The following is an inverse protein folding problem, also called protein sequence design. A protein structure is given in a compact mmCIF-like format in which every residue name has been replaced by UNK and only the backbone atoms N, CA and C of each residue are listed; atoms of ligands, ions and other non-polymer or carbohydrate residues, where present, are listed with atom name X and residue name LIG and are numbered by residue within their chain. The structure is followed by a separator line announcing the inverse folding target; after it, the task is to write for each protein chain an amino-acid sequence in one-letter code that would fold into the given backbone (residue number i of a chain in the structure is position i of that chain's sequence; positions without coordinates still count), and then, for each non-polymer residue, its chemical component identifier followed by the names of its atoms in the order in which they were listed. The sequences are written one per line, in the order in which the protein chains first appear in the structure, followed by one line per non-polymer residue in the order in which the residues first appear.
data_IF_377990906556
#
_entry.id   IF_377990906556
#
_cell.length_a   1.000
_cell.length_b   1.000
_cell.length_c   1.000
_cell.angle_alpha   90.00
_cell.angle_beta   90.00
_cell.angle_gamma   90.00
#
_symmetry.space_group_name_H-M   'P 1'
#
loop_
_entity.id
_entity.type
_entity.pdbx_description
1 polymer ?
#
# COMPACT_ATOMS: atom_id res chain seq x y z
N UNK A 1 8.40 -21.03 18.25
CA UNK A 1 9.98 -20.01 18.45
C UNK A 1 10.88 -20.87 17.81
N UNK A 2 11.01 -19.81 16.19
CA UNK A 2 12.31 -19.94 15.50
C UNK A 2 13.40 -20.11 16.38
N UNK A 3 14.60 -20.91 16.35
CA UNK A 3 15.41 -20.92 17.62
C UNK A 3 16.93 -19.90 16.86
N UNK A 4 16.82 -20.08 15.75
CA UNK A 4 17.77 -19.38 14.90
C UNK A 4 18.22 -18.57 14.68
N UNK A 5 19.36 -17.58 15.19
CA UNK A 5 20.10 -16.57 14.20
C UNK A 5 19.99 -16.41 13.28
N UNK A 6 19.04 -15.15 12.87
CA UNK A 6 19.44 -14.74 11.13
C UNK A 6 20.08 -13.40 10.83
N UNK A 7 20.82 -13.39 9.84
CA UNK A 7 21.62 -11.91 10.01
C UNK A 7 20.70 -11.01 8.08
N UNK A 8 21.05 -9.85 8.04
CA UNK A 8 21.41 -9.29 6.94
C UNK A 8 21.61 -7.69 6.71
N UNK A 9 22.16 -7.21 6.37
CA UNK A 9 22.23 -5.16 5.90
C UNK A 9 21.07 -4.86 5.73
N UNK A 10 20.64 -4.24 6.66
CA UNK A 10 19.41 -3.40 7.01
C UNK A 10 19.71 -2.13 6.00
N UNK A 11 20.30 -1.91 5.55
CA UNK A 11 20.72 -0.56 4.91
C UNK A 11 20.58 -0.54 3.51
N UNK A 12 19.93 0.13 2.00
CA UNK A 12 20.60 0.37 0.91
C UNK A 12 21.66 -0.11 0.47
N UNK A 13 21.44 -0.61 -0.72
CA UNK A 13 23.13 -1.29 -1.21
C UNK A 13 23.33 0.30 -2.15
N UNK A 14 24.83 0.59 -1.89
CA UNK A 14 25.32 1.45 -2.04
C UNK A 14 26.69 1.78 -1.61
N UNK A 15 26.96 2.95 -1.78
CA UNK A 15 27.96 3.79 -0.62
C UNK A 15 26.97 4.81 -0.15
N UNK A 16 27.77 4.86 0.98
CA UNK A 16 27.09 5.45 2.48
C UNK A 16 27.85 5.88 3.47
N UNK A 17 27.25 6.94 4.15
CA UNK A 17 28.30 6.98 5.89
C UNK A 17 28.17 5.81 6.54
N UNK A 18 27.42 5.26 6.33
CA UNK A 18 27.05 3.78 7.28
C UNK A 18 26.45 2.81 6.75
N UNK A 19 26.72 1.65 6.86
CA UNK A 19 26.15 0.38 6.53
C UNK A 19 25.21 -0.71 7.97
N UNK A 20 24.25 -0.74 8.24
CA UNK A 20 23.49 -1.50 9.07
C UNK A 20 23.91 -2.87 8.96
N UNK A 21 24.20 -4.27 9.77
CA UNK A 21 24.15 -5.21 9.80
C UNK A 21 23.27 -5.52 11.07
N UNK A 22 21.79 -6.30 10.73
CA UNK A 22 21.01 -6.85 11.44
C UNK A 22 20.98 -8.04 11.90
N UNK A 23 21.37 -8.67 13.10
CA UNK A 23 20.96 -10.00 13.77
C UNK A 23 19.94 -10.10 14.80
N UNK A 24 18.95 -10.89 14.43
CA UNK A 24 17.79 -11.37 15.25
C UNK A 24 17.79 -12.82 15.81
N UNK A 25 17.54 -13.16 16.92
CA UNK A 25 16.92 -14.69 17.07
C UNK A 25 17.11 -14.97 18.84
N UNK A 26 17.90 -16.19 19.25
CA UNK A 26 17.52 -16.45 21.09
C UNK A 26 18.79 -16.28 21.17
N UNK A 27 19.56 -16.02 20.52
CA UNK A 27 21.05 -15.53 21.44
C UNK A 27 22.51 -14.52 20.20
N UNK A 28 21.95 -13.84 19.66
CA UNK A 28 22.90 -12.95 19.01
C UNK A 28 24.21 -12.16 19.61
N UNK A 29 24.00 -12.13 20.78
CA UNK A 29 24.78 -11.89 21.54
C UNK A 29 25.98 -12.78 21.24
N UNK A 30 26.20 -14.09 21.17
CA UNK A 30 27.09 -15.29 21.08
C UNK A 30 27.62 -15.41 19.89
N UNK A 31 27.13 -14.30 18.47
CA UNK A 31 28.11 -13.85 17.17
C UNK A 31 28.71 -13.05 17.97
N UNK A 32 28.21 -11.87 18.74
CA UNK A 32 28.96 -10.43 18.64
C UNK A 32 30.00 -10.76 20.07
N UNK A 33 30.28 -11.49 20.18
CA UNK A 33 31.33 -12.06 21.52
C UNK A 33 32.35 -12.16 20.75
N UNK A 34 32.00 -12.74 19.50
CA UNK A 34 33.39 -13.77 18.80
C UNK A 34 33.95 -12.57 17.57
N UNK A 35 33.07 -11.66 17.24
CA UNK A 35 33.64 -10.24 16.29
C UNK A 35 33.84 -9.05 16.27
N UNK A 36 32.70 -9.04 18.10
CA UNK A 36 32.72 -7.72 18.54
C UNK A 36 34.26 -7.05 19.30
N UNK A 37 34.86 -6.65 19.37
CA UNK A 37 35.91 -5.57 20.59
C UNK A 37 35.17 -4.39 21.36
N UNK A 38 34.58 -4.16 22.42
CA UNK A 38 33.86 -2.93 23.08
C UNK A 38 35.27 -2.36 22.81
N UNK A 39 35.46 -0.46 23.23
CA UNK A 39 36.25 0.34 23.58
C UNK A 39 35.90 0.40 25.13
N UNK A 40 37.22 0.30 25.86
CA UNK A 40 37.16 0.40 27.25
C UNK A 40 37.19 -1.07 27.70
N UNK A 41 36.26 -1.36 28.97
CA UNK A 41 35.93 -2.51 29.97
C UNK A 41 35.10 -2.80 29.73
N UNK A 42 33.96 -2.87 29.12
CA UNK A 42 32.56 -3.37 29.20
C UNK A 42 32.73 -4.65 28.15
N UNK A 43 32.35 -5.61 28.62
CA UNK A 43 32.35 -7.08 27.71
C UNK A 43 31.63 -7.21 27.04
N UNK A 44 31.02 -7.96 26.49
CA UNK A 44 29.33 -8.11 25.74
C UNK A 44 28.79 -8.98 25.74
N UNK A 45 28.97 -9.60 26.93
CA UNK A 45 28.10 -9.91 28.05
C UNK A 45 27.00 -9.30 28.95
N UNK A 46 27.95 -8.00 29.26
CA UNK A 46 27.07 -7.14 30.33
C UNK A 46 27.26 -5.90 29.31
N UNK A 47 26.92 -6.21 27.93
CA UNK A 47 25.85 -4.88 27.19
C UNK A 47 24.52 -4.58 28.02
N UNK A 48 24.00 -3.16 28.35
CA UNK A 48 23.16 -2.89 28.69
C UNK A 48 22.53 -2.77 27.36
N UNK A 49 20.83 -3.22 27.07
CA UNK A 49 19.89 -2.73 25.99
C UNK A 49 19.82 -1.14 25.56
N UNK A 50 19.91 -1.17 24.72
CA UNK A 50 19.92 -0.08 24.07
C UNK A 50 21.19 1.46 24.27
N UNK A 51 22.10 0.54 24.47
CA UNK A 51 22.86 1.06 24.63
C UNK A 51 23.90 1.33 23.43
N UNK A 52 24.53 2.24 22.49
CA UNK A 52 25.43 2.06 21.77
C UNK A 52 26.77 2.26 22.47
N UNK A 53 27.76 0.94 21.86
CA UNK A 53 29.27 0.49 22.58
C UNK A 53 29.98 1.13 20.84
N UNK A 54 30.77 1.82 20.93
CA UNK A 54 31.95 1.63 19.91
C UNK A 54 33.02 0.61 19.82
N UNK A 55 33.24 0.41 18.87
CA UNK A 55 34.38 -0.65 19.00
C UNK A 55 34.64 -1.55 17.81
N UNK A 56 35.63 -2.41 17.63
CA UNK A 56 36.24 -2.83 16.67
C UNK A 56 35.62 -3.93 15.82
N UNK A 57 35.25 -3.74 14.48
CA UNK A 57 34.38 -5.13 14.09
C UNK A 57 35.40 -6.23 13.18
N UNK A 58 35.28 -7.45 13.77
CA UNK A 58 36.27 -8.46 12.61
C UNK A 58 35.03 -8.84 11.81
N UNK A 59 35.68 -8.11 10.46
CA UNK A 59 35.18 -8.61 9.06
C UNK A 59 35.69 -9.79 8.58
N UNK A 60 36.40 -10.50 9.09
CA UNK A 60 36.95 -11.38 8.68
C UNK A 60 38.22 -11.49 8.05
N UNK A 61 38.30 -10.66 7.03
CA UNK A 61 39.54 -9.99 6.34
C UNK A 61 39.81 -9.28 6.46
N UNK A 62 39.71 -8.11 7.49
CA UNK A 62 39.43 -6.75 7.40
C UNK A 62 38.76 -6.17 8.86
N UNK A 63 39.71 -5.41 9.83
CA UNK A 63 38.72 -4.52 10.70
C UNK A 63 37.92 -3.84 10.37
N UNK A 64 37.02 -3.33 10.87
CA UNK A 64 36.27 -2.24 10.32
C UNK A 64 35.90 -1.57 12.18
N UNK A 65 35.72 -0.20 12.23
CA UNK A 65 35.43 0.18 13.51
C UNK A 65 33.97 1.30 13.39
N UNK A 66 33.24 0.83 14.19
CA UNK A 66 31.66 1.03 14.50
C UNK A 66 30.88 1.21 15.43
N UNK A 67 30.25 1.02 15.65
CA UNK A 67 29.13 1.31 16.90
C UNK A 67 27.99 -0.22 17.01
N UNK A 68 27.67 -0.93 17.93
CA UNK A 68 27.09 -2.05 18.73
C UNK A 68 26.71 -1.65 19.72
N UNK A 69 24.89 -2.36 18.67
CA UNK A 69 24.30 -1.82 19.71
C UNK A 69 23.29 -3.27 20.19
N UNK A 70 22.69 -3.69 21.43
CA UNK A 70 21.75 -4.73 21.64
C UNK A 70 20.01 -4.06 21.97
N UNK A 71 19.75 -5.07 21.41
CA UNK A 71 18.04 -4.81 22.61
C UNK A 71 17.32 -6.25 22.83
N UNK A 72 16.82 -6.13 23.74
CA UNK A 72 16.81 -7.35 24.56
C UNK A 72 14.87 -7.53 23.97
N UNK A 73 14.64 -9.21 24.15
CA UNK A 73 12.99 -9.39 23.97
C UNK A 73 12.24 -8.68 25.24
N UNK A 74 11.46 -8.88 24.97
CA UNK A 74 10.41 -8.68 24.16
C UNK A 74 10.60 -7.12 22.95
N UNK A 75 11.69 -6.49 24.02
CA UNK A 75 11.83 -4.84 23.51
C UNK A 75 12.30 -4.61 22.35
N UNK A 76 12.19 -5.42 21.39
CA UNK A 76 12.74 -5.02 20.08
C UNK A 76 12.16 -5.50 19.21
N UNK A 77 12.57 -4.55 17.60
CA UNK A 77 11.60 -5.11 16.31
C UNK A 77 11.26 -6.25 15.60
N UNK A 78 11.33 -7.10 16.19
CA UNK A 78 11.32 -8.72 15.98
C UNK A 78 10.85 -9.26 17.09
N UNK A 79 10.57 -8.67 18.55
CA UNK A 79 9.95 -9.10 19.81
C UNK A 79 11.26 -10.16 20.10
N UNK A 80 12.56 -10.59 19.67
CA UNK A 80 13.18 -11.31 19.73
C UNK A 80 14.55 -10.45 20.73
N UNK A 81 15.41 -11.16 21.00
CA UNK A 81 16.91 -10.57 21.04
C UNK A 81 17.70 -9.67 19.94
N UNK A 82 17.64 -8.75 19.28
CA UNK A 82 18.44 -8.31 18.21
C UNK A 82 19.80 -7.50 19.06
N UNK A 83 20.65 -7.95 17.69
CA UNK A 83 21.63 -7.24 17.65
C UNK A 83 22.06 -6.29 16.31
N UNK A 84 22.29 -5.03 16.63
CA UNK A 84 22.88 -4.22 15.23
C UNK A 84 23.97 -3.84 15.47
N UNK A 85 25.29 -4.13 14.32
CA UNK A 85 26.40 -3.26 13.69
C UNK A 85 26.09 -2.13 12.77
N UNK A 86 26.96 -0.82 13.24
CA UNK A 86 26.82 0.48 12.76
C UNK A 86 28.07 0.30 11.88
N UNK A 87 28.46 -0.20 11.14
CA UNK A 87 30.13 0.07 10.46
C UNK A 87 29.71 0.89 9.08
N UNK A 88 31.19 1.31 8.75
CA UNK A 88 31.32 2.21 7.32
C UNK A 88 30.38 1.15 6.37
N UNK A 89 29.68 2.62 5.56
CA UNK A 89 29.12 2.56 4.36
C UNK A 89 29.16 1.74 3.21
N UNK A 90 30.51 1.57 3.01
CA UNK A 90 31.59 0.76 1.59
C UNK A 90 30.72 -0.90 1.58
N UNK A 91 30.31 -1.17 0.44
CA UNK A 91 29.69 -2.70 0.47
C UNK A 91 30.30 -3.44 0.23
N UNK A 92 31.78 -3.54 -0.08
CA UNK A 92 32.78 -5.10 0.81
C UNK A 92 33.12 -4.77 2.22
N UNK A 93 32.71 -3.89 3.14
CA UNK A 93 32.98 -3.82 4.19
C UNK A 93 31.31 -4.70 4.70
N UNK A 94 30.09 -3.60 4.65
CA UNK A 94 28.78 -4.75 4.80
C UNK A 94 28.75 -6.34 4.90
N UNK A 95 29.21 -6.56 3.46
CA UNK A 95 29.14 -7.76 3.17
C UNK A 95 30.17 -8.64 3.36
N UNK A 96 31.49 -7.96 4.12
CA UNK A 96 32.91 -8.96 5.35
C UNK A 96 32.11 -9.43 6.31
N UNK A 97 31.42 -8.18 6.85
CA UNK A 97 31.21 -7.86 7.95
C UNK A 97 29.64 -9.46 7.89
N UNK A 98 28.41 -8.97 7.16
CA UNK A 98 27.79 -10.19 7.11
C UNK A 98 28.24 -11.87 6.92
N UNK A 99 28.87 -11.85 6.04
CA UNK A 99 30.11 -13.21 5.82
C UNK A 99 30.12 -13.34 7.23
N UNK A 100 30.77 -12.31 7.97
CA UNK A 100 31.91 -13.28 9.00
C UNK A 100 30.27 -13.93 9.95
N UNK A 101 29.32 -13.01 10.13
CA UNK A 101 27.94 -13.17 10.85
C UNK A 101 27.65 -14.77 10.65
N UNK A 102 27.53 -15.24 9.44
CA UNK A 102 27.71 -16.08 8.51
C UNK A 102 28.11 -17.13 9.28
N UNK A 103 29.75 -17.48 9.46
CA UNK A 103 30.32 -18.03 9.67
C UNK A 103 30.80 -18.73 11.52
N UNK A 104 30.04 -17.10 12.10
CA UNK A 104 29.77 -17.60 13.40
C UNK A 104 28.33 -17.91 13.84
N UNK A 105 27.72 -19.09 12.67
CA UNK A 105 26.34 -19.30 13.13
C UNK A 105 25.04 -18.91 12.59
N UNK A 106 24.89 -17.23 12.10
CA UNK A 106 23.89 -16.96 11.71
C UNK A 106 23.03 -17.64 10.67
N UNK A 107 22.37 -17.50 10.17
CA UNK A 107 21.67 -17.68 9.03
C UNK A 107 21.51 -16.48 8.28
N UNK A 108 21.20 -16.51 6.66
CA UNK A 108 20.97 -15.80 5.52
C UNK A 108 19.64 -15.18 6.03
N UNK A 109 19.24 -13.89 6.63
CA UNK A 109 17.34 -13.70 6.55
C UNK A 109 16.92 -13.91 5.02
N UNK A 110 15.78 -14.46 5.41
CA UNK A 110 14.99 -14.27 4.12
C UNK A 110 14.66 -13.03 3.49
N UNK A 111 13.61 -12.95 2.39
CA UNK A 111 12.69 -11.82 2.67
C UNK A 111 11.76 -11.21 3.48
N UNK A 112 11.65 -10.45 3.92
CA UNK A 112 10.32 -9.71 5.20
C UNK A 112 10.92 -10.81 6.36
N UNK A 113 12.07 -11.18 6.49
CA UNK A 113 12.06 -12.50 7.88
C UNK A 113 11.96 -11.54 9.12
N UNK A 114 12.84 -10.13 9.53
CA UNK A 114 12.71 -9.53 10.61
C UNK A 114 10.99 -9.11 10.80
N UNK A 115 10.40 -8.67 9.68
CA UNK A 115 8.85 -8.19 9.87
C UNK A 115 7.89 -9.55 9.65
N UNK A 116 8.03 -10.33 9.06
CA UNK A 116 7.24 -11.82 9.72
C UNK A 116 7.73 -12.33 11.10
N UNK A 117 8.73 -12.66 11.82
CA UNK A 117 8.98 -12.64 12.94
C UNK A 117 8.27 -11.82 14.13
N UNK A 118 8.31 -10.11 13.37
CA UNK A 118 7.58 -9.58 14.58
C UNK A 118 6.23 -9.53 14.36
N UNK A 119 5.28 -9.88 13.22
CA UNK A 119 3.97 -10.34 13.26
C UNK A 119 3.73 -11.68 13.92
N UNK A 120 4.46 -13.15 13.57
CA UNK A 120 4.54 -14.03 14.57
C UNK A 120 4.99 -13.71 16.43
N UNK A 121 5.21 -12.42 16.92
CA UNK A 121 5.78 -12.60 18.37
C UNK A 121 4.86 -11.46 18.47
N UNK A 122 3.89 -11.06 17.52
CA UNK A 122 2.52 -10.13 18.25
C UNK A 122 3.57 -8.65 18.19
N UNK A 123 4.39 -7.94 17.82
CA UNK A 123 4.96 -7.06 17.94
C UNK A 123 4.48 -5.74 16.91
N UNK A 124 3.08 -6.36 15.93
CA UNK A 124 2.54 -5.91 14.73
C UNK A 124 1.57 -6.65 14.24
N UNK A 125 0.64 -6.26 13.74
CA UNK A 125 -0.77 -6.91 12.92
C UNK A 125 -0.03 -7.00 11.45
N UNK A 126 -1.04 -7.65 10.37
CA UNK A 126 -0.42 -8.53 9.54
C UNK A 126 -0.78 -6.83 8.24
N UNK A 127 -2.00 -5.99 8.69
CA UNK A 127 -2.06 -4.77 7.94
C UNK A 127 -0.89 -3.95 8.20
N UNK A 128 -0.46 -3.94 9.47
CA UNK A 128 0.88 -2.73 9.76
C UNK A 128 1.78 -3.66 9.57
N UNK A 129 2.59 -5.07 9.19
CA UNK A 129 3.40 -5.52 8.20
C UNK A 129 3.36 -4.57 7.10
N UNK A 130 2.10 -4.48 6.00
CA UNK A 130 1.78 -4.05 5.24
C UNK A 130 2.10 -2.19 5.28
N UNK A 131 1.80 -2.14 5.52
CA UNK A 131 1.60 -0.62 6.07
C UNK A 131 3.21 -0.35 6.20
N UNK A 132 3.87 -0.64 6.90
CA UNK A 132 5.85 -0.89 6.74
C UNK A 132 6.04 -1.00 5.29
N UNK A 133 6.01 -2.30 5.00
CA UNK A 133 6.12 -2.48 3.63
C UNK A 133 6.04 -0.59 2.52
N UNK A 134 4.95 0.08 2.46
CA UNK A 134 4.66 0.79 1.70
C UNK A 134 5.05 2.10 2.03
N UNK A 135 5.12 2.54 3.33
CA UNK A 135 5.95 3.81 3.66
C UNK A 135 7.29 3.64 3.35
N UNK A 136 8.10 2.10 3.16
CA UNK A 136 9.49 2.03 2.76
C UNK A 136 9.30 2.53 1.07
N UNK A 137 8.59 1.87 0.68
CA UNK A 137 8.43 1.97 -1.01
C UNK A 137 7.69 3.41 -1.17
N UNK A 138 7.24 3.91 -0.69
CA UNK A 138 6.20 5.06 -0.80
C UNK A 138 6.93 6.24 -1.52
N UNK A 139 6.60 6.64 -2.54
CA UNK A 139 6.96 7.62 -3.91
C UNK A 139 6.55 9.42 -3.47
N UNK A 140 5.54 9.25 -2.35
CA UNK A 140 4.76 9.88 -2.47
C UNK A 140 4.47 10.38 -0.79
N UNK A 141 4.27 11.98 -0.38
CA UNK A 141 4.00 12.29 0.70
C UNK A 141 2.86 11.54 1.17
N UNK A 142 1.82 11.53 0.41
CA UNK A 142 0.60 10.52 0.44
C UNK A 142 0.47 9.37 0.86
N UNK A 143 1.85 8.77 -0.24
CA UNK A 143 2.09 7.18 -0.23
C UNK A 143 2.15 6.95 1.28
N UNK A 144 3.16 7.18 1.64
CA UNK A 144 3.83 7.68 3.01
C UNK A 144 3.02 8.00 3.81
N UNK A 145 2.77 8.86 4.16
CA UNK A 145 1.33 8.90 5.25
C UNK A 145 -0.02 8.07 5.15
N UNK A 146 0.11 7.17 3.73
CA UNK A 146 -0.85 6.10 3.95
C UNK A 146 -0.62 4.90 4.66
N UNK A 147 0.73 4.62 4.11
CA UNK A 147 1.20 3.07 5.03
C UNK A 147 1.45 3.41 6.39
N UNK A 148 1.85 5.02 7.03
CA UNK A 148 1.92 5.01 8.23
C UNK A 148 0.32 5.09 8.86
N UNK A 149 -0.97 5.59 8.29
CA UNK A 149 -1.79 5.08 8.72
C UNK A 149 -2.17 3.59 8.93
N UNK A 150 -2.03 2.77 7.85
CA UNK A 150 -1.76 1.35 8.07
C UNK A 150 -1.56 0.06 9.38
N UNK A 151 0.10 1.35 9.49
CA UNK A 151 1.21 1.21 10.53
C UNK A 151 0.94 1.64 12.03
N UNK A 152 -0.35 2.56 12.02
CA UNK A 152 -1.15 2.93 13.46
C UNK A 152 -1.93 1.92 13.99
N UNK A 153 -2.55 0.95 13.71
CA UNK A 153 -3.23 -0.07 13.92
C UNK A 153 -4.68 0.27 13.94
N UNK A 154 -4.86 1.67 13.11
CA UNK A 154 -6.05 2.08 13.27
C UNK A 154 -7.31 1.38 12.58
N UNK A 155 -6.99 0.63 10.93
CA UNK A 155 -7.81 -0.30 10.91
C UNK A 155 -7.93 -1.68 11.44
N UNK A 156 -6.78 -1.99 11.81
CA UNK A 156 -6.73 -3.05 12.71
C UNK A 156 -7.71 -2.90 14.13
N UNK A 157 -7.46 -1.98 14.88
CA UNK A 157 -8.45 -1.66 16.21
C UNK A 157 -9.93 -1.90 15.21
N UNK A 158 -10.35 -1.30 14.32
CA UNK A 158 -11.41 -0.90 13.94
C UNK A 158 -11.83 -2.31 14.01
N UNK A 159 -11.13 -3.19 13.08
CA UNK A 159 -11.33 -4.72 12.74
C UNK A 159 -12.14 -5.71 13.62
N UNK A 160 -10.95 -5.81 14.25
CA UNK A 160 -10.70 -6.44 15.83
C UNK A 160 -12.20 -6.45 16.85
N UNK A 161 -12.19 -4.65 16.76
CA UNK A 161 -13.48 -4.54 17.35
C UNK A 161 -15.06 -5.40 16.85
N UNK A 162 -14.81 -5.31 15.16
CA UNK A 162 -16.42 -5.99 14.47
C UNK A 162 -15.66 -7.34 14.96
N UNK A 163 -14.84 -8.37 14.37
CA UNK A 163 -14.44 -9.72 15.55
C UNK A 163 -14.86 -9.92 16.65
N UNK A 164 -14.53 -8.88 17.41
CA UNK A 164 -14.83 -9.37 18.83
C UNK A 164 -16.77 -9.52 18.74
N UNK A 165 -16.99 -8.25 18.13
CA UNK A 165 -18.36 -8.80 18.46
C UNK A 165 -19.50 -9.43 17.65
N UNK A 166 -18.80 -10.11 16.56
CA UNK A 166 -19.26 -11.25 16.06
C UNK A 166 -18.84 -12.51 16.42
N UNK A 167 -18.02 -12.49 17.36
CA UNK A 167 -17.33 -13.88 18.30
C UNK A 167 -18.10 -13.99 19.21
N UNK A 168 -18.82 -12.99 19.86
CA UNK A 168 -19.97 -13.03 21.13
C UNK A 168 -20.93 -12.89 20.43
N UNK A 169 -21.81 -13.31 19.03
CA UNK A 169 -23.03 -13.53 18.45
C UNK A 169 -22.42 -14.89 18.02
N UNK A 170 -21.70 -15.54 17.60
CA UNK A 170 -21.24 -16.91 17.85
C UNK A 170 -21.34 -17.54 18.96
N UNK A 171 -20.71 -16.86 19.93
CA UNK A 171 -21.27 -17.80 21.27
C UNK A 171 -22.57 -17.74 21.64
N UNK A 172 -23.14 -16.92 21.33
CA UNK A 172 -25.02 -16.91 21.94
C UNK A 172 -25.89 -17.96 20.63
N UNK A 173 -24.94 -17.84 19.50
CA UNK A 173 -25.42 -19.08 18.58
C UNK A 173 -25.20 -20.19 19.25
N UNK A 174 -24.33 -20.74 19.60
CA UNK A 174 -23.42 -21.44 19.95
C UNK A 174 -24.34 -22.66 20.99
N UNK A 175 -24.67 -21.29 22.12
CA UNK A 175 -25.61 -21.59 23.31
C UNK A 175 -27.16 -21.83 22.85
N UNK A 176 -27.36 -21.46 22.00
CA UNK A 176 -28.75 -21.03 21.80
C UNK A 176 -29.44 -22.68 21.04
N UNK A 177 -28.38 -23.17 19.88
CA UNK A 177 -28.23 -24.41 19.12
C UNK A 177 -27.95 -25.71 20.28
N UNK A 178 -27.06 -25.31 21.45
CA UNK A 178 -26.90 -26.68 22.53
C UNK A 178 -27.91 -26.65 23.23
N UNK A 179 -28.54 -25.93 23.85
CA UNK A 179 -30.05 -25.85 24.60
C UNK A 179 -31.38 -25.35 24.28
N UNK A 180 -31.95 -25.98 23.20
CA UNK A 180 -33.10 -25.76 22.21
C UNK A 180 -34.87 -25.41 23.56
N UNK A 181 -34.33 -25.95 24.57
CA UNK A 181 -35.43 -26.49 25.49
C UNK A 181 -35.96 -24.73 26.29
N UNK A 182 -35.21 -23.92 26.02
CA UNK A 182 -35.14 -22.79 26.54
C UNK A 182 -35.98 -21.69 25.86
N UNK A 183 -37.64 -21.35 26.18
CA UNK A 183 -38.37 -20.88 25.08
C UNK A 183 -38.40 -19.59 24.27
N UNK A 184 -37.21 -18.91 24.09
CA UNK A 184 -36.51 -17.83 24.15
C UNK A 184 -35.61 -17.44 22.99
N UNK A 185 -36.84 -18.63 21.26
CA UNK A 185 -36.16 -18.79 19.94
C UNK A 185 -36.70 -17.23 19.81
N UNK A 186 -37.80 -16.43 19.61
CA UNK A 186 -37.88 -15.72 18.76
C UNK A 186 -37.59 -14.14 19.27
N UNK A 187 -37.02 -13.81 20.79
CA UNK A 187 -36.80 -12.65 20.79
C UNK A 187 -35.17 -12.44 20.48
N UNK A 188 -34.06 -14.01 20.70
CA UNK A 188 -33.07 -13.76 20.53
C UNK A 188 -32.89 -13.57 18.98
N UNK A 189 -33.34 -14.10 18.36
CA UNK A 189 -33.55 -13.89 16.75
C UNK A 189 -33.89 -12.28 16.46
N UNK A 190 -34.73 -11.73 16.51
CA UNK A 190 -34.56 -10.24 16.63
C UNK A 190 -33.56 -9.54 17.33
N UNK A 191 -32.62 -9.63 18.25
CA UNK A 191 -31.41 -9.03 18.51
C UNK A 191 -30.63 -9.57 17.93
N UNK A 192 -29.98 -10.46 17.47
CA UNK A 192 -29.28 -11.34 16.18
C UNK A 192 -29.19 -10.55 15.02
N UNK A 193 -30.44 -10.57 14.61
CA UNK A 193 -31.05 -9.80 13.08
C UNK A 193 -30.44 -8.35 13.40
N UNK A 194 -31.11 -7.60 14.47
CA UNK A 194 -30.50 -6.59 14.92
C UNK A 194 -28.84 -5.86 14.98
N UNK A 195 -28.10 -6.91 15.78
CA UNK A 195 -26.75 -6.83 15.68
C UNK A 195 -26.27 -6.62 14.21
N UNK A 196 -26.87 -7.82 13.81
CA UNK A 196 -25.69 -8.08 12.63
C UNK A 196 -26.10 -7.02 11.51
N UNK A 197 -27.15 -6.10 11.33
CA UNK A 197 -27.53 -5.03 10.44
C UNK A 197 -26.56 -3.87 11.10
N UNK A 198 -26.04 -3.82 12.46
CA UNK A 198 -25.29 -2.70 13.08
C UNK A 198 -24.08 -3.08 12.24
N UNK A 199 -23.70 -4.29 12.17
CA UNK A 199 -22.13 -4.73 12.20
C UNK A 199 -21.98 -4.40 10.69
N UNK A 200 -23.34 -4.63 9.78
CA UNK A 200 -23.12 -4.44 8.69
C UNK A 200 -23.06 -3.32 8.20
N UNK A 201 -23.58 -1.77 8.54
CA UNK A 201 -23.76 -0.84 8.46
C UNK A 201 -22.62 0.09 8.50
N UNK A 202 -21.54 -0.72 9.98
CA UNK A 202 -20.22 0.25 10.18
C UNK A 202 -19.54 -0.72 8.94
N UNK A 203 -19.39 -1.83 8.12
CA UNK A 203 -18.41 -2.60 7.22
C UNK A 203 -18.54 -1.75 5.89
N UNK A 204 -20.07 -1.46 5.82
CA UNK A 204 -20.07 -0.79 4.22
C UNK A 204 -19.70 0.71 4.40
N UNK A 205 -19.55 1.07 5.85
CA UNK A 205 -19.05 2.36 5.59
C UNK A 205 -17.41 2.08 5.67
N UNK A 206 -17.01 1.75 6.34
CA UNK A 206 -15.43 1.08 6.11
C UNK A 206 -14.92 0.91 4.58
N UNK A 207 -16.14 0.25 4.03
CA UNK A 207 -15.66 -0.04 2.62
C UNK A 207 -15.85 1.44 1.57
N UNK A 208 -16.77 1.96 1.86
CA UNK A 208 -16.70 3.44 1.48
C UNK A 208 -15.57 4.32 1.26
N UNK A 209 -14.71 4.03 2.32
CA UNK A 209 -14.13 4.41 2.26
C UNK A 209 -12.28 4.11 1.74
N UNK A 210 -12.59 3.13 0.87
CA UNK A 210 -11.26 2.41 0.01
C UNK A 210 -11.31 3.08 -0.93
N UNK A 211 -12.31 3.33 -1.62
CA UNK A 211 -12.29 4.03 -3.31
C UNK A 211 -11.18 5.33 -2.68
N UNK A 212 -11.10 6.15 -1.89
CA UNK A 212 -10.44 6.86 -1.32
C UNK A 212 -8.88 6.48 -1.23
N UNK A 213 -9.13 5.64 -0.52
CA UNK A 213 -7.81 4.79 -0.15
C UNK A 213 -6.87 4.57 -1.34
N UNK A 214 -7.70 3.95 -2.45
CA UNK A 214 -7.41 2.92 -3.28
C UNK A 214 -6.71 4.60 -4.29
N UNK A 215 -7.29 5.46 -4.37
CA UNK A 215 -7.13 6.70 -5.17
C UNK A 215 -5.57 7.63 -4.47
N UNK A 216 -5.45 7.33 -3.00
CA UNK A 216 -4.41 7.85 -2.31
C UNK A 216 -3.01 7.08 -2.82
N UNK A 217 -3.48 5.96 -3.20
CA UNK A 217 -2.48 4.95 -2.91
C UNK A 217 -1.34 4.46 -4.25
N UNK A 218 -2.52 4.12 -5.23
CA UNK A 218 -2.36 3.75 -6.69
C UNK A 218 -2.01 5.42 -7.18
N UNK A 219 -2.61 6.50 -6.96
CA UNK A 219 -2.50 7.74 -7.57
C UNK A 219 -4.03 7.90 -8.51
N UNK A 220 -4.24 9.08 -9.00
CA UNK A 220 -5.44 9.11 -10.19
C UNK A 220 -4.46 8.89 -10.91
N UNK A 221 -5.59 8.30 -11.73
CA UNK A 221 -5.57 7.70 -13.45
C UNK A 221 -6.32 8.89 -14.09
N UNK A 222 -5.19 9.29 -14.73
CA UNK A 222 -5.82 10.89 -16.34
C UNK A 222 -5.77 10.32 -17.38
N UNK A 223 -6.59 10.28 -17.59
CA UNK A 223 -6.52 9.79 -19.68
C UNK A 223 -6.62 11.14 -20.50
N UNK A 224 -5.74 11.17 -21.33
CA UNK A 224 -5.56 12.36 -21.72
C UNK A 224 -6.02 11.93 -23.54
N UNK A 225 -7.26 12.86 -23.75
CA UNK A 225 -7.69 12.06 -25.21
C UNK A 225 -8.52 13.50 -25.40
N UNK A 226 -8.63 13.77 -26.94
CA UNK A 226 -9.06 14.45 -28.11
C UNK A 226 -8.33 13.96 -29.60
N UNK A 227 -8.66 15.10 -30.63
CA UNK A 227 -8.48 14.41 -31.71
C UNK A 227 -6.93 14.68 -31.97
N UNK A 228 -6.10 13.52 -32.95
CA UNK A 228 -4.90 13.94 -33.37
C UNK A 228 -4.13 15.68 -33.78
N UNK A 229 -2.98 15.92 -32.96
CA UNK A 229 -2.38 17.42 -33.58
C UNK A 229 -3.15 18.78 -32.83
N UNK A 230 -3.93 18.10 -32.02
CA UNK A 230 -4.24 18.72 -30.85
C UNK A 230 -3.54 19.64 -29.84
N UNK A 231 -2.38 18.91 -29.71
CA UNK A 231 -0.86 19.19 -28.82
C UNK A 231 -1.50 18.15 -27.73
N UNK A 232 -2.06 17.35 -27.45
CA UNK A 232 -2.26 16.32 -26.04
C UNK A 232 -0.80 16.27 -25.75
N UNK A 233 0.57 15.12 -26.39
CA UNK A 233 1.52 14.90 -26.17
C UNK A 233 2.32 15.82 -25.55
N UNK A 234 2.64 17.37 -26.39
CA UNK A 234 2.86 18.46 -26.07
C UNK A 234 2.69 19.14 -24.55
N UNK A 235 1.40 18.57 -24.08
CA UNK A 235 0.53 19.48 -23.34
C UNK A 235 0.89 18.09 -22.38
N UNK A 236 1.14 16.96 -22.21
CA UNK A 236 1.59 16.04 -21.28
C UNK A 236 2.69 16.20 -20.93
N UNK A 237 3.52 16.29 -21.86
CA UNK A 237 5.37 16.55 -21.78
C UNK A 237 5.23 18.09 -20.89
N UNK A 238 4.55 18.87 -20.67
CA UNK A 238 4.41 19.95 -20.40
C UNK A 238 4.37 19.85 -18.89
N UNK A 239 3.04 19.25 -18.46
CA UNK A 239 2.48 19.19 -17.49
C UNK A 239 3.34 18.23 -16.93
N UNK A 240 4.40 17.01 -17.30
CA UNK A 240 5.51 16.68 -16.73
C UNK A 240 6.40 16.98 -16.14
N UNK A 241 6.60 18.44 -16.85
CA UNK A 241 8.11 19.33 -16.98
C UNK A 241 7.73 19.46 -15.16
N UNK A 242 9.22 20.34 -14.86
CA UNK A 242 9.84 20.38 -13.72
C UNK A 242 9.43 19.19 -12.22
N UNK A 243 8.45 18.95 -12.41
CA UNK A 243 8.22 17.92 -11.73
C UNK A 243 8.44 16.59 -11.64
N UNK A 244 9.06 16.17 -12.53
CA UNK A 244 9.97 15.15 -12.56
C UNK A 244 10.46 14.19 -11.31
N UNK A 245 8.74 13.51 -10.99
CA UNK A 245 8.97 12.42 -9.41
C UNK A 245 9.07 10.85 -10.40
N UNK A 246 10.47 10.25 -10.30
CA UNK A 246 10.13 8.96 -10.47
C UNK A 246 9.93 8.20 -11.61
N UNK A 247 10.79 8.09 -12.09
CA UNK A 247 10.80 6.66 -13.26
C UNK A 247 10.76 5.44 -12.85
N UNK A 248 10.19 4.80 -11.98
CA UNK A 248 10.39 3.38 -11.77
C UNK A 248 10.85 2.88 -12.72
N UNK A 249 12.26 2.42 -12.22
CA UNK A 249 13.44 1.95 -12.97
C UNK A 249 12.96 0.17 -13.00
N UNK A 250 11.98 -0.79 -12.59
CA UNK A 250 11.45 -2.07 -12.54
C UNK A 250 11.25 -2.47 -14.21
N UNK A 251 11.79 -2.74 -15.28
CA UNK A 251 11.76 -3.50 -16.13
C UNK A 251 10.94 -4.42 -15.94
N UNK A 252 9.54 -4.99 -16.35
CA UNK A 252 8.85 -5.83 -16.63
C UNK A 252 7.45 -5.67 -16.17
N UNK A 253 6.66 -4.65 -16.28
CA UNK A 253 5.05 -4.17 -15.72
C UNK A 253 4.93 -4.02 -16.90
N UNK A 254 4.34 -5.41 -17.58
CA UNK A 254 3.12 -5.30 -18.97
C UNK A 254 1.31 -5.00 -18.28
N UNK A 255 0.94 -4.40 -18.76
CA UNK A 255 -0.33 -4.35 -19.44
C UNK A 255 -0.66 -3.10 -19.72
N UNK A 256 -0.40 -1.55 -19.36
CA UNK A 256 -1.11 -0.71 -19.68
C UNK A 256 0.42 0.43 -19.30
N UNK A 257 1.35 1.10 -20.43
CA UNK A 257 2.02 1.99 -20.30
C UNK A 257 2.00 3.04 -19.85
N UNK A 258 1.97 3.55 -18.76
CA UNK A 258 1.79 4.40 -17.89
C UNK A 258 2.95 5.90 -18.89
N UNK A 259 1.93 6.83 -19.57
CA UNK A 259 3.43 7.66 -19.96
C UNK A 259 4.12 8.45 -19.06
N UNK A 260 3.50 8.83 -17.82
CA UNK A 260 4.21 9.40 -17.19
C UNK A 260 3.54 9.84 -15.38
N UNK A 261 4.23 9.79 -14.40
CA UNK A 261 3.57 10.29 -13.34
C UNK A 261 4.04 11.95 -12.70
N UNK A 262 2.98 12.59 -12.40
CA UNK A 262 3.45 14.11 -11.35
C UNK A 262 2.53 13.97 -9.67
N UNK A 263 3.35 14.79 -9.37
CA UNK A 263 2.59 14.89 -7.50
C UNK A 263 2.23 16.32 -7.75
N UNK A 264 0.58 16.28 -7.53
CA UNK A 264 0.12 17.80 -7.20
C UNK A 264 -0.28 18.18 -5.79
N UNK A 265 0.11 18.86 -4.65
CA UNK A 265 -0.28 18.73 -3.64
C UNK A 265 -0.13 17.50 -2.88
N UNK A 266 1.56 16.92 -3.05
CA UNK A 266 1.31 15.48 -2.32
C UNK A 266 0.40 14.03 -2.24
N UNK A 267 -0.33 14.93 -4.09
CA UNK A 267 -0.82 13.68 -4.61
C UNK A 267 -0.46 12.73 -5.60
N UNK A 268 -0.10 12.20 -6.33
CA UNK A 268 0.04 11.16 -7.09
C UNK A 268 -1.12 11.29 -8.28
N UNK A 269 -0.70 11.27 -9.63
CA UNK A 269 -1.40 11.63 -10.62
C UNK A 269 -0.34 10.80 -11.68
N UNK A 270 -1.34 9.68 -12.48
CA UNK A 270 -0.43 8.67 -12.99
C UNK A 270 -0.95 9.48 -14.63
N UNK A 271 -0.23 9.91 -15.59
CA UNK A 271 -0.85 9.83 -17.34
C UNK A 271 -0.75 9.33 -18.28
N UNK A 272 -1.74 9.38 -19.09
CA UNK A 272 -1.96 7.84 -19.82
C UNK A 272 -2.60 9.19 -21.18
N UNK A 273 -1.41 9.32 -22.29
CA UNK A 273 -1.65 9.56 -23.19
C UNK A 273 -2.60 8.69 -24.29
N UNK A 274 -3.35 8.94 -24.81
CA UNK A 274 -4.48 8.10 -25.80
C UNK A 274 -4.26 7.87 -27.18
N UNK A 275 -3.37 8.94 -27.55
CA UNK A 275 -2.38 9.44 -29.06
C UNK A 275 -1.33 8.23 -28.98
N UNK A 276 -0.40 8.03 -28.19
CA UNK A 276 0.95 7.08 -28.41
C UNK A 276 0.40 6.23 -28.93
N UNK A 277 -0.77 5.73 -29.26
CA UNK A 277 -1.38 4.43 -29.15
C UNK A 277 -1.56 3.58 -30.54
N UNK A 278 -1.19 4.81 -31.66
CA UNK A 278 -1.57 4.90 -32.78
C UNK A 278 0.13 4.72 -33.78
N UNK A 279 1.07 4.36 -32.96
CA UNK A 279 2.41 4.77 -34.28
C UNK A 279 2.85 3.23 -34.89
N UNK A 280 2.02 2.43 -35.57
CA UNK A 280 2.23 1.26 -36.19
C UNK A 280 1.19 1.58 -37.35
N UNK A 281 1.45 1.27 -38.63
CA UNK A 281 0.64 1.57 -39.83
C UNK A 281 -0.24 0.47 -40.35
N UNK A 282 -1.23 -0.09 -40.36
CA UNK A 282 -2.27 -0.90 -42.16
C UNK A 282 -2.22 -1.76 -41.12
N UNK A 283 -3.34 -1.60 -39.77
CA UNK A 283 -3.94 -2.99 -39.88
C UNK A 283 -4.43 -2.36 -37.99
N UNK A 284 -3.98 -1.85 -37.36
CA UNK A 284 -4.21 -1.68 -36.32
C UNK A 284 -5.29 -0.23 -35.17
N UNK A 285 -5.37 0.75 -36.55
CA UNK A 285 -6.20 1.35 -36.37
C UNK A 285 -7.83 1.02 -35.54
N UNK A 286 -8.52 -0.13 -35.86
CA UNK A 286 -9.42 -0.41 -34.50
C UNK A 286 -9.03 -0.44 -33.29
N UNK A 287 -7.68 -1.05 -33.11
CA UNK A 287 -7.07 -1.87 -31.67
C UNK A 287 -6.51 -0.41 -30.93
N UNK A 288 -5.97 0.62 -31.79
CA UNK A 288 -5.97 1.48 -31.77
C UNK A 288 -7.15 2.96 -30.88
N UNK A 289 -7.77 2.53 -31.39
CA UNK A 289 -9.47 3.10 -30.57
C UNK A 289 -9.85 2.47 -29.39
N UNK A 290 -10.23 1.36 -29.69
CA UNK A 290 -10.43 0.19 -28.79
C UNK A 290 -9.74 0.15 -27.53
N UNK A 291 -8.42 0.64 -27.40
CA UNK A 291 -7.20 0.60 -26.71
C UNK A 291 -7.47 2.22 -26.09
N UNK A 292 -7.57 2.88 -26.76
CA UNK A 292 -7.57 4.25 -26.24
C UNK A 292 -9.32 4.90 -25.20
N UNK A 293 -10.86 4.00 -25.56
CA UNK A 293 -11.33 3.63 -25.11
C UNK A 293 -11.37 3.02 -23.72
N UNK A 294 -10.27 2.24 -23.84
CA UNK A 294 -10.20 1.09 -22.94
C UNK A 294 -9.96 2.17 -21.74
N UNK A 295 -8.60 2.76 -21.65
CA UNK A 295 -7.73 4.15 -21.25
C UNK A 295 -8.92 4.56 -20.09
N UNK A 296 -9.48 5.54 -21.47
CA UNK A 296 -10.72 6.47 -21.27
C UNK A 296 -11.41 5.76 -19.99
N UNK A 297 -12.16 4.50 -20.34
CA UNK A 297 -12.93 3.47 -19.40
C UNK A 297 -12.47 3.37 -18.01
N UNK A 298 -11.40 3.04 -17.78
CA UNK A 298 -10.59 2.91 -16.70
C UNK A 298 -9.51 4.00 -16.13
N UNK A 299 -9.89 5.43 -16.35
CA UNK A 299 -9.39 6.06 -15.98
C UNK A 299 -10.22 6.93 -14.85
N UNK A 300 -9.83 7.30 -13.62
CA UNK A 300 -10.17 8.18 -12.69
C UNK A 300 -10.86 9.47 -13.37
N UNK A 301 -10.25 10.05 -14.37
CA UNK A 301 -10.23 11.17 -14.45
C UNK A 301 -9.92 11.64 -16.05
N UNK A 302 -10.99 12.10 -17.05
CA UNK A 302 -10.68 12.84 -18.34
C UNK A 302 -10.27 13.98 -18.69
N UNK A 303 -9.09 14.15 -19.76
CA UNK A 303 -8.81 15.29 -20.09
C UNK A 303 -8.98 15.27 -21.41
N UNK A 304 -9.66 16.45 -21.75
CA UNK A 304 -10.36 16.24 -23.27
C UNK A 304 -9.59 17.81 -23.88
N UNK A 305 -8.81 17.32 -24.67
CA UNK A 305 -7.94 18.59 -25.27
C UNK A 305 -8.36 18.51 -27.06
N UNK A 306 -8.78 20.10 -27.13
CA UNK A 306 -9.44 20.58 -28.40
C UNK A 306 -8.61 21.99 -28.72
N UNK A 307 -8.46 22.26 -29.89
CA UNK A 307 -7.83 23.57 -30.28
C UNK A 307 -8.18 24.46 -31.56
N UNK A 308 -9.67 24.16 -31.64
CA UNK A 308 -10.75 24.54 -32.35
C UNK A 308 -12.43 24.15 -32.28
N UNK A 309 -13.32 25.23 -32.74
CA UNK A 309 -14.62 24.65 -32.83
C UNK A 309 -15.09 22.61 -32.99
N UNK A 310 -15.99 22.24 -32.15
CA UNK A 310 -16.02 20.82 -31.99
C UNK A 310 -16.84 20.58 -33.33
N UNK A 311 -16.21 19.08 -33.84
CA UNK A 311 -17.16 18.10 -34.95
C UNK A 311 -17.33 17.34 -34.38
N UNK A 312 -17.58 16.44 -35.09
CA UNK A 312 -18.82 15.43 -34.82
C UNK A 312 -17.77 14.02 -33.84
N UNK A 313 -16.24 14.10 -34.37
CA UNK A 313 -15.44 13.27 -33.61
C UNK A 313 -15.52 13.46 -32.34
N UNK A 314 -15.13 14.74 -31.88
CA UNK A 314 -15.04 15.80 -30.32
C UNK A 314 -16.64 14.83 -29.40
N UNK A 315 -18.19 15.53 -30.41
CA UNK A 315 -19.20 15.02 -29.57
C UNK A 315 -18.93 13.44 -29.37
N UNK A 316 -18.17 12.81 -30.16
CA UNK A 316 -18.34 10.86 -29.58
C UNK A 316 -17.07 10.89 -28.32
N UNK A 317 -16.12 11.33 -28.30
CA UNK A 317 -15.26 11.35 -27.14
C UNK A 317 -15.95 11.90 -25.81
N UNK A 318 -16.49 13.25 -26.13
CA UNK A 318 -17.62 13.67 -24.41
C UNK A 318 -18.71 12.46 -24.06
N UNK A 319 -19.73 12.07 -24.95
CA UNK A 319 -19.91 10.93 -24.79
C UNK A 319 -19.24 10.05 -23.94
N UNK A 320 -18.46 9.41 -24.48
CA UNK A 320 -17.50 8.15 -23.91
C UNK A 320 -17.03 9.30 -21.80
N UNK A 321 -16.95 10.07 -22.18
CA UNK A 321 -16.77 10.51 -20.98
C UNK A 321 -17.46 11.31 -19.96
N UNK A 322 -18.39 12.25 -20.51
CA UNK A 322 -19.62 12.58 -19.96
C UNK A 322 -20.12 11.73 -18.06
N UNK A 323 -20.06 10.73 -18.20
CA UNK A 323 -20.23 10.04 -16.93
C UNK A 323 -19.05 9.51 -16.08
N UNK A 324 -18.10 10.34 -16.20
CA UNK A 324 -17.15 10.42 -15.53
C UNK A 324 -16.49 12.39 -15.20
N UNK A 325 -15.68 12.29 -14.05
CA UNK A 325 -15.25 13.36 -13.66
C UNK A 325 -14.16 13.99 -15.21
N UNK A 326 -14.32 14.81 -15.58
CA UNK A 326 -13.85 15.40 -16.76
C UNK A 326 -13.15 16.70 -16.71
N UNK A 327 -12.48 16.86 -17.64
CA UNK A 327 -11.66 18.48 -17.89
C UNK A 327 -11.93 19.19 -19.32
N UNK A 328 -12.18 20.07 -19.47
CA UNK A 328 -11.94 20.18 -20.80
C UNK A 328 -11.76 21.32 -21.17
N UNK A 329 -10.64 21.07 -22.25
CA UNK A 329 -8.80 22.07 -22.17
C UNK A 329 -9.07 22.65 -23.44
N UNK A 330 -9.68 23.67 -23.54
CA UNK A 330 -9.28 24.78 -25.12
C UNK A 330 -6.96 24.99 -24.89
N UNK A 331 -6.41 23.82 -25.96
CA UNK A 331 -5.27 24.55 -26.25
C UNK A 331 -4.66 24.72 -27.77
N UNK A 332 -3.65 25.44 -27.12
CA UNK A 332 -2.51 26.33 -28.42
C UNK A 332 -3.19 27.88 -28.35
N UNK A 333 -3.69 28.94 -27.43
CA UNK A 333 -3.93 30.24 -27.08
C UNK A 333 -2.97 30.70 -27.08
N UNK A 334 -1.64 30.73 -27.63
CA UNK A 334 -0.73 31.58 -28.27
C UNK A 334 -0.67 31.34 -29.84
N UNK A 335 -1.50 30.82 -30.10
CA UNK A 335 -1.77 30.95 -31.70
C UNK A 335 -3.54 31.61 -32.27
N UNK A 336 -4.34 31.55 -31.12
CA UNK A 336 -5.52 31.93 -31.57
C UNK A 336 -6.13 32.42 -30.42
N UNK A 337 -6.87 33.17 -29.91
CA UNK A 337 -7.77 34.31 -28.76
C UNK A 337 -9.01 33.26 -28.66
N UNK A 338 -8.93 33.41 -26.92
CA UNK A 338 -9.64 33.07 -26.36
C UNK A 338 -11.33 33.27 -27.02
N UNK A 339 -11.37 32.14 -27.47
CA UNK A 339 -13.14 32.31 -28.38
C UNK A 339 -14.54 31.06 -27.42
N UNK A 340 -14.12 29.56 -27.15
CA UNK A 340 -15.62 28.75 -27.39
C UNK A 340 -15.33 29.02 -25.71
N UNK A 341 -16.55 29.67 -25.16
CA UNK A 341 -17.00 29.29 -23.64
C UNK A 341 -17.27 27.94 -22.95
N UNK A 342 -16.86 27.13 -23.93
CA UNK A 342 -17.00 25.33 -23.19
C UNK A 342 -16.10 24.74 -22.88
N UNK A 343 -14.59 25.93 -22.60
CA UNK A 343 -13.46 25.19 -22.12
C UNK A 343 -13.38 25.17 -20.85
N UNK A 344 -13.20 24.28 -19.71
CA UNK A 344 -12.83 24.59 -18.38
C UNK A 344 -11.64 25.18 -18.15
N UNK A 345 -10.66 25.17 -19.06
CA UNK A 345 -9.56 26.08 -18.55
C UNK A 345 -8.68 26.12 -20.20
N UNK A 346 -7.80 27.20 -20.48
CA UNK A 346 -7.45 27.49 -21.55
C UNK A 346 -5.86 27.34 -21.26
N UNK A 347 -4.99 26.46 -22.34
CA UNK A 347 -3.99 26.34 -22.18
C UNK A 347 -2.86 26.38 -23.21
N UNK A 348 -1.30 26.84 -23.13
CA UNK A 348 -0.52 26.78 -23.97
C UNK A 348 0.82 26.11 -23.64
N UNK A 349 1.01 25.01 -24.03
CA UNK A 349 2.02 23.53 -24.13
C UNK A 349 3.23 24.36 -24.65
N UNK A 350 3.43 25.39 -25.30
CA UNK A 350 4.40 25.97 -25.32
C UNK A 350 4.93 26.93 -24.68
N UNK A 351 4.07 28.44 -24.21
CA UNK A 351 4.55 28.92 -23.25
C UNK A 351 4.22 28.77 -21.60
N UNK A 352 3.61 27.27 -21.39
CA UNK A 352 2.88 27.24 -20.47
C UNK A 352 1.73 28.10 -19.58
N UNK A 353 1.23 28.79 -20.76
CA UNK A 353 -0.16 29.52 -19.99
C UNK A 353 -1.13 28.62 -19.85
N UNK A 354 -1.73 28.62 -18.48
CA UNK A 354 -2.79 27.82 -17.99
C UNK A 354 -2.73 26.52 -17.50
N UNK A 355 -1.05 25.80 -17.31
CA UNK A 355 -0.62 24.51 -16.77
C UNK A 355 -1.28 24.56 -15.24
N UNK A 356 -0.89 25.22 -14.45
CA UNK A 356 -1.43 25.53 -13.12
C UNK A 356 -2.74 25.38 -12.40
N UNK A 357 -3.37 25.99 -13.28
CA UNK A 357 -4.61 25.97 -13.28
C UNK A 357 -5.32 24.04 -13.90
N UNK A 358 -4.81 23.56 -15.07
CA UNK A 358 -5.12 22.58 -15.30
C UNK A 358 -4.69 21.59 -14.38
N UNK A 359 -3.28 21.73 -13.18
CA UNK A 359 -3.18 21.54 -12.07
C UNK A 359 -3.94 21.15 -10.47
N UNK A 360 -4.71 22.17 -10.69
CA UNK A 360 -5.72 22.73 -10.06
C UNK A 360 -7.00 21.93 -9.91
N UNK A 361 -7.42 21.79 -11.41
CA UNK A 361 -8.26 21.00 -11.15
C UNK A 361 -8.30 19.78 -11.65
N UNK A 362 -7.49 18.95 -11.69
CA UNK A 362 -6.90 17.75 -11.66
C UNK A 362 -6.65 16.80 -10.29
N UNK A 363 -6.31 17.91 -9.44
CA UNK A 363 -6.89 17.84 -8.13
C UNK A 363 -8.09 17.73 -7.50
N UNK A 364 -8.77 19.11 -7.58
CA UNK A 364 -10.29 18.78 -7.83
C UNK A 364 -10.97 17.47 -8.11
N UNK A 365 -11.16 17.45 -9.21
CA UNK A 365 -11.38 16.68 -10.03
C UNK A 365 -11.77 14.85 -9.36
N UNK A 366 -9.56 14.80 -9.01
CA UNK A 366 -9.37 13.34 -8.56
C UNK A 366 -9.88 13.49 -7.18
N UNK A 367 -9.76 14.02 -6.26
CA UNK A 367 -9.80 14.24 -4.64
C UNK A 367 -11.03 15.06 -4.16
N UNK A 368 -11.91 15.69 -5.21
CA UNK A 368 -12.88 16.57 -4.04
C UNK A 368 -12.21 17.74 -3.80
N UNK A 369 -13.15 18.73 -3.18
CA UNK A 369 -13.15 19.70 -2.10
C UNK A 369 -12.11 19.14 -0.94
N UNK A 370 -11.54 19.97 -1.06
CA UNK A 370 -10.39 19.47 0.63
C UNK A 370 -10.98 18.62 1.60
N UNK A 371 -11.43 17.71 1.27
CA UNK A 371 -11.79 16.77 2.57
C UNK A 371 -10.40 15.98 3.40
N UNK A 372 -10.80 16.32 4.63
CA UNK A 372 -9.61 15.81 5.72
C UNK A 372 -9.64 14.45 5.54
N UNK A 373 -8.70 13.48 5.39
CA UNK A 373 -7.87 12.36 6.55
C UNK A 373 -8.93 11.49 7.27
N UNK A 374 -9.86 11.05 6.64
CA UNK A 374 -11.18 10.28 7.42
C UNK A 374 -11.00 8.77 6.39
N UNK A 375 -9.98 8.16 5.00
CA UNK A 375 -10.28 7.38 4.50
C UNK A 375 -9.29 6.70 5.26
N UNK A 376 -9.88 5.42 5.86
CA UNK A 376 -8.99 4.24 6.02
C UNK A 376 -8.36 3.58 4.47
N UNK A 377 -6.97 3.59 4.45
CA UNK A 377 -6.67 3.37 3.28
C UNK A 377 -6.71 1.13 3.44
N UNK A 378 -7.27 1.07 2.40
CA UNK A 378 -7.81 -0.28 3.16
C UNK A 378 -6.94 -1.00 1.11
N UNK A 379 -5.57 -2.04 1.46
CA UNK A 379 -4.77 -2.84 0.48
C UNK A 379 -6.76 -3.29 -0.33
N UNK A 380 -6.11 -3.69 -1.52
CA UNK A 380 -7.01 -4.71 -2.34
C UNK A 380 -7.30 -5.83 -1.28
N UNK A 381 -6.22 -6.67 -1.34
CA UNK A 381 -6.47 -7.60 -0.04
C UNK A 381 -7.51 -7.40 0.64
N UNK A 382 -7.78 -6.15 1.51
CA UNK A 382 -8.19 -6.11 2.98
C UNK A 382 -9.12 -5.64 2.33
N UNK A 383 -9.62 -5.01 1.30
CA UNK A 383 -11.25 -4.46 0.34
C UNK A 383 -11.92 -6.13 0.08
N UNK A 384 -11.28 -7.32 -0.24
CA UNK A 384 -11.68 -8.25 -0.55
C UNK A 384 -11.86 -9.11 0.58
N UNK A 385 -11.56 -9.16 1.76
CA UNK A 385 -11.58 -9.54 2.95
C UNK A 385 -13.11 -8.84 3.50
N UNK A 386 -13.13 -7.32 3.71
CA UNK A 386 -14.21 -6.87 4.11
C UNK A 386 -15.64 -7.06 3.17
N UNK A 387 -15.20 -7.02 1.78
CA UNK A 387 -16.40 -7.41 0.95
C UNK A 387 -16.93 -8.94 1.13
N UNK A 388 -16.16 -9.90 1.54
CA UNK A 388 -16.35 -11.19 1.60
C UNK A 388 -17.19 -11.03 2.63
N UNK A 389 -16.85 -10.74 4.37
CA UNK A 389 -17.41 -10.16 5.48
C UNK A 389 -18.86 -9.86 5.31
N UNK A 390 -19.07 -8.54 4.40
CA UNK A 390 -20.06 -7.96 4.23
C UNK A 390 -21.38 -8.71 3.42
N UNK A 391 -20.68 -9.37 2.09
CA UNK A 391 -21.50 -10.82 1.71
C UNK A 391 -22.24 -11.75 2.58
N UNK A 392 -21.16 -12.20 3.64
CA UNK A 392 -21.81 -13.47 4.36
C UNK A 392 -22.43 -12.95 5.45
N UNK A 393 -22.57 -11.48 5.59
CA UNK A 393 -23.37 -11.10 6.70
C UNK A 393 -24.77 -10.63 6.27
N UNK A 394 -24.62 -10.28 4.91
CA UNK A 394 -25.88 -9.86 4.16
C UNK A 394 -27.34 -11.72 4.11
N UNK A 395 -25.85 -12.57 3.68
CA UNK A 395 -26.70 -13.83 4.08
C UNK A 395 -26.93 -14.41 5.63
N UNK A 396 -26.30 -13.79 6.64
CA UNK A 396 -26.71 -14.50 7.86
C UNK A 396 -27.97 -13.54 8.22
N UNK A 397 -28.04 -12.01 7.61
CA UNK A 397 -29.25 -11.18 8.40
C UNK A 397 -30.32 -11.94 7.58
N UNK A 398 -30.58 -12.50 6.01
CA UNK A 398 -31.88 -12.88 5.44
C UNK A 398 -31.74 -14.55 5.73
N UNK A 399 -31.02 -14.96 6.36
CA UNK A 399 -31.02 -16.16 6.99
C UNK A 399 -32.07 -16.57 8.44
N UNK A 400 -31.79 -15.36 9.08
CA UNK A 400 -32.78 -15.33 10.45
C UNK A 400 -33.88 -15.36 10.07
N UNK A 401 -34.68 -14.87 9.22
CA UNK A 401 -36.22 -14.97 9.38
C UNK A 401 -36.52 -16.36 8.58
N UNK A 402 -35.53 -16.91 8.20
CA UNK A 402 -36.53 -18.70 7.49
C UNK A 402 -35.61 -19.69 7.95
N UNK A 403 -34.19 -19.48 7.81
CA UNK A 403 -33.50 -21.07 8.50
C UNK A 403 -33.72 -21.09 9.89
N UNK A 404 -32.60 -22.14 10.87
CA UNK A 404 -32.26 -22.06 11.71
C UNK A 404 -31.07 -21.73 12.27
N UNK A 405 -31.01 -21.33 13.40
CA UNK A 405 -29.32 -20.43 14.02
C UNK A 405 -28.53 -20.78 13.44
N UNK A 406 -28.19 -22.61 13.84
CA UNK A 406 -26.55 -23.16 12.78
C UNK A 406 -26.65 -22.60 11.52
N UNK A 407 -27.23 -22.43 10.67
CA UNK A 407 -26.91 -21.93 9.22
C UNK A 407 -26.66 -20.22 9.60
N UNK A 408 -27.02 -19.25 10.03
CA UNK A 408 -26.93 -18.55 10.65
C UNK A 408 -25.36 -18.43 11.02
N UNK A 409 -25.15 -19.40 12.02
CA UNK A 409 -23.76 -19.12 12.48
C UNK A 409 -22.67 -19.36 11.95
N UNK A 410 -23.02 -20.59 10.41
CA UNK A 410 -22.23 -20.68 8.90
C UNK A 410 -21.83 -19.30 8.46
N UNK A 411 -22.57 -18.79 8.01
CA UNK A 411 -22.19 -17.17 7.42
C UNK A 411 -21.67 -16.38 8.41
N UNK A 412 -22.09 -16.03 9.99
CA UNK A 412 -21.43 -14.94 10.54
C UNK A 412 -19.93 -15.67 11.10
N UNK A 413 -19.19 -17.09 10.88
CA UNK A 413 -18.21 -17.70 11.42
C UNK A 413 -17.41 -17.05 10.11
N UNK A 414 -17.74 -17.06 8.71
CA UNK A 414 -17.51 -16.85 7.63
C UNK A 414 -16.78 -15.42 7.48
N UNK A 415 -17.70 -14.16 8.08
CA UNK A 415 -17.14 -12.91 8.43
C UNK A 415 -16.47 -12.37 9.50
N UNK A 416 -16.65 -13.56 10.46
CA UNK A 416 -15.01 -13.60 11.36
C UNK A 416 -13.91 -13.97 10.95
N UNK A 417 -14.16 -15.50 9.86
CA UNK A 417 -12.77 -15.41 9.37
C UNK A 417 -12.35 -14.35 8.11
N UNK A 418 -12.89 -13.96 7.46
CA UNK A 418 -12.54 -12.85 6.45
C UNK A 418 -12.15 -11.95 7.14
N UNK A 419 -12.79 -11.52 8.10
CA UNK A 419 -12.16 -10.01 8.72
C UNK A 419 -11.12 -10.54 9.30
N UNK A 420 -10.71 -11.91 10.18
CA UNK A 420 -9.43 -12.06 10.58
C UNK A 420 -8.03 -12.54 9.63
N UNK A 421 -8.45 -12.50 8.19
CA UNK A 421 -7.42 -12.47 7.16
C UNK A 421 -6.96 -11.03 6.96
N UNK A 422 -6.84 -9.57 7.86
CA UNK A 422 -6.39 -8.77 8.06
C UNK A 422 -6.15 -8.58 8.76
N UNK A 423 -6.39 -8.88 10.14
CA UNK A 423 -5.59 -8.47 11.84
C UNK A 423 -4.69 -9.87 11.68
N UNK A 424 -4.87 -10.79 10.80
CA UNK A 424 -3.67 -12.33 10.84
C UNK A 424 -4.25 -13.42 11.50
N UNK A 425 -5.34 -12.73 12.56
CA UNK A 425 -5.83 -13.81 12.99
C UNK A 425 -6.50 -15.17 12.56
N UNK A 426 -6.96 -15.69 11.50
CA UNK A 426 -6.82 -16.25 10.18
C UNK A 426 -6.16 -16.91 8.87
N UNK A 427 -5.32 -15.57 9.14
CA UNK A 427 -4.60 -15.43 7.93
C UNK A 427 -3.90 -16.80 7.63
N UNK A 428 -3.95 -17.43 6.06
CA UNK A 428 -3.19 -18.86 5.66
C UNK A 428 -1.81 -18.27 5.46
N UNK A 429 -1.42 -19.53 5.50
CA UNK A 429 0.62 -19.12 5.45
C UNK A 429 0.35 -18.82 4.03
N UNK A 430 -0.18 -19.31 2.98
CA UNK A 430 -0.08 -18.40 1.47
C UNK A 430 -0.41 -17.19 1.55
N UNK A 431 -1.03 -16.02 2.39
CA UNK A 431 -1.42 -15.29 3.01
C UNK A 431 -0.14 -14.35 3.56
N UNK A 432 0.56 -14.94 4.40
CA UNK A 432 1.45 -14.57 5.13
C UNK A 432 2.48 -14.22 4.35
N UNK A 433 3.17 -15.63 3.45
CA UNK A 433 4.21 -15.53 2.51
C UNK A 433 4.43 -14.67 1.39
N UNK A 434 2.75 -14.40 0.99
CA UNK A 434 2.89 -13.17 0.03
C UNK A 434 3.21 -12.33 0.14
N UNK A 435 2.34 -11.87 1.41
CA UNK A 435 2.98 -10.44 1.95
C UNK A 435 4.52 -10.42 2.43
N UNK A 436 5.20 -11.04 3.22
CA UNK A 436 6.72 -10.89 3.43
C UNK A 436 7.18 -11.61 2.05
N UNK A 437 6.44 -11.44 1.06
CA UNK A 437 7.78 -12.00 -0.50
C UNK A 437 8.03 -10.41 -0.66
N UNK A 438 6.87 -9.41 -0.83
CA UNK A 438 6.97 -8.15 -1.28
C UNK A 438 8.38 -6.98 -0.57
N UNK A 439 8.75 -7.60 0.82
CA UNK A 439 9.59 -6.60 1.31
C UNK A 439 11.44 -7.40 0.78
N UNK A 440 11.58 -6.40 0.83
CA UNK A 440 13.52 -6.43 0.65
C UNK A 440 13.95 -7.71 1.68
N UNK A 441 15.70 -8.03 1.40
CA UNK A 441 15.77 -8.70 2.27
C UNK A 441 16.87 -7.59 3.12
N UNK A 442 16.72 -8.06 4.49
CA UNK A 442 16.93 -7.37 5.65
C UNK A 442 15.78 -6.33 6.55
N UNK A 443 14.55 -6.73 6.23
CA UNK A 443 13.50 -6.31 6.44
C UNK A 443 12.80 -7.44 6.69
#
# INVERSE_FOLDING_TARGET
MMEENIAAIATPAGKGGVAIIRISGKSPLSIVKQMFKPVGRVKVEDFEPYRMYPGQIDGGSFFDYGLCVYFKAPASYTGEDVVEFQCHGGENVARGILRQTFRLGAKPAGRGEFTKRAFLNGKLSLASAEGVADMINGESDAEVKAGYLLYSEKLTAKVKDLQARLKTLLAGIDVSVDYPEEDIEEQHVVELSRDLNLLKDELSTLLASYAVGKKIKSGVTVAICGKPNTGKSSLLNKILGYDKAIVSGIAGTTRDAVEGSLEIEGRKFNLYDTAGVRESEDAIENIGIERAESIVKSSDVAVFVFDKDWDEEDYRVLELIEQKPHIKVFNKVDLQSKTDEKADVYTSAVTGEGIEKLKSLLYEKGFGDRGEDAAFLIEERHYGALKRAEESLQKAIAACAVAPLDLVGIDVKEAWDALGEITGETATEAIIEEIFAKFCVGK
#
